data_IF_529599770445
#
_entry.id   IF_529599770445
#
_cell.length_a   1.000
_cell.length_b   1.000
_cell.length_c   1.000
_cell.angle_alpha   90.00
_cell.angle_beta   90.00
_cell.angle_gamma   90.00
#
_symmetry.space_group_name_H-M   'P 1'
#
loop_
_entity.id
_entity.type
_entity.pdbx_description
1 polymer ?
#
# COMPACT_ATOMS: atom_id res chain seq x y z
N UNK A 1 -14.26 -13.52 -27.10
CA UNK A 1 -14.26 -12.05 -26.60
C UNK A 1 -13.09 -12.38 -24.86
N UNK A 2 -13.57 -13.39 -24.15
CA UNK A 2 -12.61 -13.68 -22.98
C UNK A 2 -10.87 -13.86 -23.09
N UNK A 3 -10.22 -14.49 -24.50
CA UNK A 3 -9.17 -14.15 -24.79
C UNK A 3 -8.33 -12.57 -25.23
N UNK A 4 -9.52 -11.93 -25.77
CA UNK A 4 -8.51 -10.73 -25.86
C UNK A 4 -8.78 -9.77 -24.35
N UNK A 5 -9.79 -10.31 -23.40
CA UNK A 5 -9.93 -9.60 -22.41
C UNK A 5 -8.29 -10.47 -21.26
N UNK A 6 -8.33 -11.05 -21.39
CA UNK A 6 -6.91 -11.69 -20.65
C UNK A 6 -5.56 -11.43 -21.45
N UNK A 7 -5.31 -10.76 -22.66
CA UNK A 7 -4.48 -10.51 -22.94
C UNK A 7 -4.21 -8.56 -23.02
N UNK A 8 -5.24 -8.27 -22.79
CA UNK A 8 -5.07 -6.97 -22.14
C UNK A 8 -4.81 -6.86 -20.94
N UNK A 9 -5.17 -7.50 -19.60
CA UNK A 9 -5.15 -7.70 -18.37
C UNK A 9 -3.26 -7.88 -18.05
N UNK A 10 -2.82 -8.71 -18.95
CA UNK A 10 -1.56 -9.09 -19.19
C UNK A 10 -0.44 -8.41 -19.59
N UNK A 11 -0.89 -7.41 -20.46
CA UNK A 11 -0.14 -6.42 -21.27
C UNK A 11 -0.17 -5.26 -19.86
N UNK A 12 -1.07 -4.80 -18.99
CA UNK A 12 -1.41 -4.13 -18.10
C UNK A 12 -0.15 -4.81 -16.70
N UNK A 13 -0.39 -5.88 -16.42
CA UNK A 13 0.46 -6.36 -15.73
C UNK A 13 2.10 -6.45 -16.15
N UNK A 14 2.16 -6.78 -17.37
CA UNK A 14 3.72 -6.44 -17.96
C UNK A 14 4.49 -4.90 -17.97
N UNK A 15 3.26 -3.93 -18.46
CA UNK A 15 3.36 -2.90 -18.28
C UNK A 15 3.78 -1.90 -17.62
N UNK A 16 2.96 -2.40 -16.42
CA UNK A 16 3.36 -1.64 -15.06
C UNK A 16 4.60 -1.80 -14.46
N UNK A 17 5.46 -3.44 -14.43
CA UNK A 17 6.62 -3.60 -13.99
C UNK A 17 7.58 -2.99 -14.83
N UNK A 18 7.11 -2.67 -16.44
CA UNK A 18 8.35 -2.02 -17.10
C UNK A 18 8.34 -0.29 -16.83
N UNK A 19 7.34 0.04 -15.74
CA UNK A 19 7.26 1.52 -15.62
C UNK A 19 6.46 2.34 -16.67
N UNK A 20 5.42 2.32 -17.40
CA UNK A 20 5.38 2.39 -18.73
C UNK A 20 4.04 3.16 -18.33
N UNK A 21 3.62 4.08 -17.23
CA UNK A 21 2.78 4.72 -17.56
C UNK A 21 1.36 5.20 -18.20
N UNK A 22 2.46 5.85 -19.30
CA UNK A 22 1.37 6.36 -20.15
C UNK A 22 0.28 5.05 -21.10
N UNK A 23 0.98 4.19 -21.18
CA UNK A 23 0.68 2.88 -21.70
C UNK A 23 -0.60 2.07 -21.07
N UNK A 24 -0.20 2.04 -19.50
CA UNK A 24 -1.09 1.69 -18.67
C UNK A 24 -2.07 2.07 -18.16
N UNK A 25 -2.02 3.95 -18.50
CA UNK A 25 -3.25 4.11 -18.58
C UNK A 25 -4.30 4.04 -19.85
N UNK A 26 -3.86 4.34 -20.86
CA UNK A 26 -4.22 3.87 -22.33
C UNK A 26 -5.24 2.58 -22.44
N UNK A 27 -4.32 1.45 -22.15
CA UNK A 27 -5.06 -0.24 -21.26
C UNK A 27 -5.98 -0.26 -20.65
N UNK A 28 -5.96 0.60 -19.65
CA UNK A 28 -7.28 0.12 -18.47
C UNK A 28 -8.19 1.34 -18.76
N UNK A 29 -8.19 2.45 -19.91
CA UNK A 29 -9.35 3.28 -20.14
C UNK A 29 -10.12 2.07 -21.40
N UNK A 30 -9.20 1.50 -21.84
CA UNK A 30 -9.87 0.20 -23.04
C UNK A 30 -10.44 -0.54 -22.20
N UNK A 31 -9.63 -1.46 -21.43
CA UNK A 31 -10.61 -2.13 -20.78
C UNK A 31 -11.50 -1.93 -20.43
N UNK A 32 -11.89 -0.75 -19.76
CA UNK A 32 -13.12 -0.44 -19.23
C UNK A 32 -14.16 -0.34 -20.80
N UNK A 33 -13.51 0.28 -21.82
CA UNK A 33 -14.66 0.40 -22.82
C UNK A 33 -15.18 -0.89 -23.39
N UNK A 34 -13.85 -1.79 -22.94
CA UNK A 34 -13.97 -3.07 -23.71
C UNK A 34 -15.06 -4.38 -22.62
N UNK A 35 -15.61 -3.44 -21.47
CA UNK A 35 -16.15 -4.11 -20.40
C UNK A 35 -15.80 -4.87 -19.64
N UNK A 36 -14.55 -5.02 -19.71
CA UNK A 36 -13.41 -5.63 -18.29
C UNK A 36 -14.25 -5.21 -16.99
N UNK A 37 -14.86 -5.89 -16.20
CA UNK A 37 -15.07 -5.51 -14.32
C UNK A 37 -14.18 -4.87 -14.22
N UNK A 38 -14.18 -3.93 -13.36
CA UNK A 38 -13.25 -2.63 -13.10
C UNK A 38 -12.24 -3.53 -11.89
N UNK A 39 -13.22 -4.47 -11.12
CA UNK A 39 -12.33 -5.50 -10.16
C UNK A 39 -11.50 -6.43 -10.41
N UNK A 40 -11.60 -7.20 -12.04
CA UNK A 40 -10.42 -7.57 -12.21
C UNK A 40 -9.60 -6.98 -12.81
N UNK A 41 -9.77 -5.52 -13.52
CA UNK A 41 -8.51 -4.86 -14.09
C UNK A 41 -7.49 -4.59 -12.93
N UNK A 42 -8.48 -4.07 -11.68
CA UNK A 42 -7.42 -3.82 -10.34
C UNK A 42 -6.82 -4.95 -9.76
N UNK A 43 -7.29 -6.05 -10.19
CA UNK A 43 -6.97 -7.20 -9.23
C UNK A 43 -5.26 -8.15 -10.50
N UNK A 44 -5.97 -8.56 -11.20
CA UNK A 44 -5.38 -9.25 -12.14
C UNK A 44 -4.15 -7.85 -13.07
N UNK A 45 -4.74 -7.07 -13.54
CA UNK A 45 -3.69 -6.28 -14.30
C UNK A 45 -3.03 -5.24 -13.09
N UNK A 46 -3.41 -4.91 -12.44
CA UNK A 46 -2.52 -3.91 -11.53
C UNK A 46 -1.67 -4.04 -10.77
N UNK A 47 -2.24 -4.97 -9.61
CA UNK A 47 -2.34 -5.74 -8.12
C UNK A 47 -1.18 -6.79 -8.52
N UNK A 48 -1.47 -7.64 -9.49
CA UNK A 48 -0.74 -8.55 -9.79
C UNK A 48 0.44 -8.53 -10.29
N UNK A 49 0.52 -6.98 -11.24
CA UNK A 49 2.04 -6.56 -11.58
C UNK A 49 2.83 -6.13 -10.19
N UNK A 50 2.02 -5.19 -9.55
CA UNK A 50 2.88 -4.67 -8.33
C UNK A 50 3.09 -5.86 -7.01
N UNK A 51 2.29 -7.21 -7.05
CA UNK A 51 3.01 -8.29 -6.24
C UNK A 51 4.11 -8.96 -7.08
N UNK A 52 4.88 -9.18 -8.43
CA UNK A 52 5.30 -9.64 -9.07
C UNK A 52 6.62 -8.66 -8.83
N UNK A 53 6.56 -6.94 -8.51
CA UNK A 53 7.62 -6.28 -8.76
C UNK A 53 8.18 -6.52 -7.03
N UNK A 54 6.88 -6.47 -6.43
CA UNK A 54 7.29 -6.83 -5.16
C UNK A 54 7.96 -8.41 -4.16
N UNK A 55 8.14 -9.45 -5.21
CA UNK A 55 8.64 -10.52 -5.45
C UNK A 55 9.90 -10.52 -5.79
N UNK A 56 10.34 -9.53 -6.63
CA UNK A 56 11.70 -9.33 -7.25
C UNK A 56 12.52 -8.38 -6.49
N UNK A 57 11.82 -7.69 -5.43
CA UNK A 57 12.31 -6.67 -4.70
C UNK A 57 12.83 -7.21 -3.67
N UNK A 58 11.99 -8.31 -3.47
CA UNK A 58 12.32 -9.47 -2.11
C UNK A 58 13.43 -10.25 -2.25
N UNK A 59 13.93 -10.64 -3.78
CA UNK A 59 14.77 -11.32 -3.72
C UNK A 59 16.15 -10.70 -4.73
N UNK A 60 15.60 -9.32 -4.17
CA UNK A 60 17.24 -8.58 -4.73
C UNK A 60 17.23 -8.42 -6.28
N UNK A 61 16.55 -8.52 -7.08
CA UNK A 61 16.26 -8.54 -8.82
C UNK A 61 15.89 -7.31 -9.19
N UNK A 62 15.38 -6.35 -8.26
CA UNK A 62 14.67 -4.83 -8.25
C UNK A 62 15.17 -4.51 -7.07
N UNK A 63 15.32 -2.82 -7.40
CA UNK A 63 15.86 -1.92 -6.17
C UNK A 63 14.83 -0.94 -5.95
N UNK A 64 14.70 -0.35 -4.64
CA UNK A 64 13.98 0.75 -4.45
C UNK A 64 13.47 1.58 -5.89
N UNK A 65 14.28 2.60 -6.63
CA UNK A 65 13.82 3.04 -7.81
C UNK A 65 13.48 2.32 -8.57
N UNK A 66 13.03 1.09 -8.92
CA UNK A 66 11.53 0.27 -9.25
C UNK A 66 10.68 0.03 -9.02
N UNK A 67 10.56 -0.24 -8.28
CA UNK A 67 9.65 0.19 -7.19
C UNK A 67 8.80 1.04 -6.97
N UNK A 68 9.13 2.43 -6.81
CA UNK A 68 8.74 3.80 -6.70
C UNK A 68 7.99 3.90 -8.33
N UNK A 69 9.04 3.55 -9.59
CA UNK A 69 8.34 3.81 -10.69
C UNK A 69 7.23 2.88 -10.86
N UNK A 70 7.07 1.51 -10.06
CA UNK A 70 5.97 0.25 -10.51
C UNK A 70 4.99 0.82 -9.93
N UNK A 71 4.84 1.32 -8.40
CA UNK A 71 3.76 2.09 -7.27
C UNK A 71 2.95 3.19 -8.20
N UNK A 72 4.06 4.09 -8.91
CA UNK A 72 3.47 5.60 -9.59
C UNK A 72 2.59 4.91 -10.25
N UNK A 73 3.23 4.32 -11.34
CA UNK A 73 1.88 3.77 -12.29
C UNK A 73 0.84 2.65 -12.31
N UNK A 74 0.85 2.09 -11.13
CA UNK A 74 -0.01 1.32 -10.27
C UNK A 74 -1.53 2.72 -9.68
N UNK A 75 -0.88 3.42 -9.32
CA UNK A 75 -1.67 4.47 -8.70
C UNK A 75 -2.17 5.48 -10.05
N UNK A 76 -1.69 6.06 -11.04
CA UNK A 76 -1.89 6.08 -12.43
C UNK A 76 -3.09 5.13 -13.09
N UNK A 77 -2.98 3.93 -13.02
CA UNK A 77 -3.91 3.37 -13.23
C UNK A 77 -5.50 3.17 -12.18
N UNK A 78 -4.96 2.97 -11.12
CA UNK A 78 -5.83 3.29 -9.90
C UNK A 78 -6.98 4.49 -9.98
N UNK A 79 -6.29 5.42 -10.36
CA UNK A 79 -6.46 7.07 -10.65
C UNK A 79 -7.96 6.74 -11.94
N UNK A 80 -7.82 5.97 -13.00
CA UNK A 80 -9.03 6.38 -14.17
C UNK A 80 -9.66 5.04 -13.64
N UNK A 81 -8.79 3.86 -13.01
CA UNK A 81 -10.88 2.81 -12.27
C UNK A 81 -11.12 3.24 -11.27
N UNK A 82 -10.91 4.12 -10.12
CA UNK A 82 -11.66 4.62 -8.84
C UNK A 82 -12.65 4.88 -9.30
N UNK A 83 -13.20 5.56 -10.27
CA UNK A 83 -15.30 6.20 -10.34
C UNK A 83 -15.50 4.95 -10.75
N UNK A 84 -15.27 4.09 -11.34
CA UNK A 84 -16.06 2.47 -11.73
C UNK A 84 -15.87 1.56 -10.54
N UNK A 85 -14.83 1.71 -9.56
CA UNK A 85 -15.08 0.68 -8.20
C UNK A 85 -15.58 0.90 -7.55
N UNK A 86 -16.37 2.52 -7.35
CA UNK A 86 -16.42 3.12 -6.37
C UNK A 86 -18.34 2.71 -6.90
N UNK A 87 -18.32 2.75 -8.03
CA UNK A 87 -19.93 2.52 -8.82
C UNK A 87 -20.44 1.16 -8.33
N UNK A 88 -19.31 0.01 -8.60
CA UNK A 88 -19.89 -1.15 -8.01
C UNK A 88 -19.81 -1.29 -7.11
N UNK A 89 -19.38 -0.55 -5.87
CA UNK A 89 -19.50 -1.17 -4.63
C UNK A 89 -17.83 -2.03 -4.48
N UNK A 90 -16.78 -1.68 -5.18
CA UNK A 90 -15.63 -2.40 -4.90
C UNK A 90 -15.22 -1.95 -3.29
N UNK A 91 -14.57 -2.85 -2.48
CA UNK A 91 -14.12 -2.24 -1.50
C UNK A 91 -12.66 -2.70 -1.36
N UNK A 92 -11.78 -1.88 -0.82
CA UNK A 92 -10.09 -2.84 -0.14
C UNK A 92 -9.70 -4.03 0.53
N UNK A 93 -9.45 -4.27 0.34
CA UNK A 93 -8.85 -5.63 1.07
C UNK A 93 -8.72 -5.59 2.84
N UNK A 94 -8.88 -4.30 3.09
CA UNK A 94 -8.08 -3.92 4.64
C UNK A 94 -7.87 -2.39 4.84
N UNK A 95 -7.84 -1.89 5.72
CA UNK A 95 -7.54 -0.75 5.98
C UNK A 95 -6.14 -0.38 6.65
N UNK A 96 -5.41 0.42 6.57
CA UNK A 96 -3.84 0.57 7.45
C UNK A 96 -3.89 2.26 7.93
N UNK A 97 -3.28 2.78 8.95
CA UNK A 97 -2.44 3.58 9.29
C UNK A 97 -1.09 3.30 9.40
N UNK A 98 -0.47 4.30 9.04
CA UNK A 98 1.06 4.39 8.96
C UNK A 98 1.73 5.80 9.24
N UNK A 99 2.67 5.33 9.78
CA UNK A 99 3.53 6.80 10.20
C UNK A 99 4.53 6.91 10.94
N UNK A 100 5.48 7.59 10.88
CA UNK A 100 6.86 7.52 11.57
C UNK A 100 6.87 8.01 12.95
N UNK A 101 7.15 7.31 14.22
CA UNK A 101 7.17 7.35 15.56
C UNK A 101 7.58 8.92 15.55
N UNK A 102 6.78 9.91 17.08
CA UNK A 102 8.00 11.19 17.50
C UNK A 102 8.96 10.93 17.96
N UNK A 103 9.46 11.89 17.24
CA UNK A 103 11.07 12.38 17.26
C UNK A 103 11.30 11.69 16.13
N UNK A 104 11.14 10.96 15.60
CA UNK A 104 11.25 10.68 13.94
C UNK A 104 10.96 11.50 12.90
N UNK A 105 11.98 11.79 12.26
CA UNK A 105 11.78 12.33 10.67
C UNK A 105 12.00 11.53 9.54
N UNK A 106 12.36 10.24 9.64
CA UNK A 106 13.25 9.65 8.41
C UNK A 106 11.47 8.71 7.98
N UNK A 107 11.28 8.94 6.57
CA UNK A 107 10.22 8.50 6.06
C UNK A 107 10.47 7.51 4.40
N UNK A 108 11.58 7.48 4.24
CA UNK A 108 11.56 6.58 2.65
C UNK A 108 11.34 5.22 3.03
N UNK A 109 12.29 4.39 4.32
CA UNK A 109 11.64 3.02 4.42
C UNK A 109 9.86 3.03 4.76
N UNK A 110 9.79 4.05 5.30
CA UNK A 110 7.83 3.83 5.42
C UNK A 110 7.03 4.12 4.41
N UNK A 111 7.65 4.95 3.20
CA UNK A 111 7.11 5.14 1.99
C UNK A 111 6.96 3.89 1.33
N UNK A 112 8.16 3.41 1.01
CA UNK A 112 7.96 2.33 0.57
C UNK A 112 7.09 1.17 1.40
N UNK A 113 6.92 0.99 2.60
CA UNK A 113 6.32 -0.34 2.81
C UNK A 113 4.33 0.33 2.55
N UNK A 114 4.29 2.04 2.59
CA UNK A 114 3.07 2.00 2.27
C UNK A 114 2.64 1.79 0.68
N UNK A 115 3.61 2.24 0.04
CA UNK A 115 3.68 1.53 -1.52
C UNK A 115 3.09 0.07 -1.43
N UNK A 116 3.63 -0.92 -1.24
CA UNK A 116 3.77 -1.96 -1.07
C UNK A 116 2.36 -2.86 -0.22
N UNK A 117 1.74 -2.21 0.57
CA UNK A 117 0.71 -2.18 0.94
C UNK A 117 -0.52 -1.84 0.07
N UNK A 118 -0.48 -0.64 -0.22
CA UNK A 118 -1.19 -0.16 -1.13
C UNK A 118 -1.15 -1.16 -2.89
N UNK A 119 -0.12 -1.65 -2.84
CA UNK A 119 0.46 -2.43 -3.93
C UNK A 119 -0.11 -4.22 -3.92
N UNK A 120 -0.66 -4.00 -2.47
CA UNK A 120 -1.42 -5.50 -1.55
C UNK A 120 -3.34 -5.22 -2.06
N UNK A 121 -3.75 -3.78 -2.61
CA UNK A 121 -5.08 -3.77 -2.24
C UNK A 121 -5.62 -2.81 -0.98
N UNK A 122 -4.75 -2.62 -0.08
CA UNK A 122 -4.99 -2.18 1.37
C UNK A 122 -5.04 -0.25 0.88
N UNK A 123 -6.08 0.04 1.30
CA UNK A 123 -6.30 1.36 2.10
C UNK A 123 -5.42 2.00 2.69
N UNK A 124 -4.20 2.76 2.68
CA UNK A 124 -3.80 3.32 3.40
C UNK A 124 -3.77 4.77 4.28
N UNK A 125 -3.73 5.05 4.96
CA UNK A 125 -3.99 6.13 5.96
C UNK A 125 -1.96 6.68 6.30
N UNK A 126 -1.80 8.01 5.81
CA UNK A 126 -0.15 7.66 5.68
C UNK A 126 -0.19 9.11 6.88
N UNK A 127 0.45 9.21 8.05
CA UNK A 127 -0.40 10.09 9.14
C UNK A 127 1.53 11.14 9.42
N UNK A 128 2.10 10.37 8.06
CA UNK A 128 3.76 11.41 8.13
C UNK A 128 4.95 11.05 8.61
N UNK A 129 5.25 12.03 9.83
CA UNK A 129 6.78 11.60 10.43
C UNK A 129 6.20 12.54 11.72
N UNK A 130 6.84 12.67 13.15
CA UNK A 130 7.06 12.68 14.10
C UNK A 130 5.67 12.67 14.42
N UNK A 131 5.08 11.39 14.57
CA UNK A 131 3.23 10.73 14.86
C UNK A 131 3.46 10.20 16.32
N UNK A 132 2.55 10.74 17.15
CA UNK A 132 2.52 10.20 18.75
C UNK A 132 1.56 9.60 18.34
N UNK A 133 1.46 8.75 19.89
CA UNK A 133 0.87 7.47 20.01
C UNK A 133 -0.76 7.94 20.09
N UNK A 134 -0.91 9.05 20.12
CA UNK A 134 -2.49 9.07 20.35
C UNK A 134 -2.83 9.66 19.07
N UNK A 135 -1.76 9.50 18.06
CA UNK A 135 -2.66 9.86 16.45
C UNK A 135 -3.11 9.12 15.96
N UNK A 136 -1.89 7.99 16.11
CA UNK A 136 -2.42 6.47 15.51
C UNK A 136 -3.39 6.03 16.08
N UNK A 137 -3.46 5.58 17.51
CA UNK A 137 -4.67 5.27 17.57
C UNK A 137 -6.14 5.69 17.29
N UNK A 138 -6.18 7.15 17.42
CA UNK A 138 -7.19 8.09 16.99
C UNK A 138 -7.65 7.74 15.66
N UNK A 139 -6.61 7.92 14.56
CA UNK A 139 -6.47 7.53 12.85
C UNK A 139 -7.22 6.07 12.80
N UNK A 140 -6.67 5.04 13.59
CA UNK A 140 -6.86 3.71 13.64
C UNK A 140 -8.60 3.42 13.70
N UNK A 141 -8.95 4.27 14.86
CA UNK A 141 -10.37 4.05 15.06
C UNK A 141 -11.26 5.20 14.64
N UNK A 142 -10.78 6.28 13.70
CA UNK A 142 -11.68 7.09 12.75
C UNK A 142 -11.46 6.49 11.44
N UNK A 143 -10.59 5.38 10.69
CA UNK A 143 -10.40 4.70 9.44
C UNK A 143 -10.95 3.34 10.09
N UNK A 144 -11.50 2.63 11.16
CA UNK A 144 -11.85 1.70 11.62
C UNK A 144 -10.53 0.48 10.91
N UNK A 145 -9.34 1.10 10.68
CA UNK A 145 -8.09 0.31 10.56
C UNK A 145 -7.75 -1.14 11.33
N UNK A 146 -7.41 -2.34 10.56
CA UNK A 146 -7.23 -3.17 10.79
C UNK A 146 -5.86 -3.48 11.38
N UNK A 147 -4.93 -2.23 10.90
CA UNK A 147 -3.29 -2.77 11.16
C UNK A 147 -2.89 -1.02 11.18
N UNK A 148 -1.75 -1.22 12.05
CA UNK A 148 -1.17 -0.11 12.54
C UNK A 148 0.34 -0.08 12.08
N UNK A 149 0.21 0.96 11.16
CA UNK A 149 2.07 0.58 11.36
C UNK A 149 2.93 1.80 11.31
N UNK A 150 4.30 1.29 12.47
CA UNK A 150 4.79 2.35 13.01
C UNK A 150 6.11 2.04 12.95
N UNK A 151 7.32 2.89 12.00
CA UNK A 151 8.14 2.94 11.22
C UNK A 151 9.20 3.91 12.27
N UNK A 152 10.66 3.20 12.48
CA UNK A 152 11.59 4.19 13.38
C UNK A 152 12.92 3.86 12.74
N UNK A 153 13.64 4.49 12.64
CA UNK A 153 15.25 4.57 11.77
C UNK A 153 16.12 4.97 13.05
N UNK A 154 15.75 5.60 14.04
CA UNK A 154 16.65 5.91 15.51
C UNK A 154 16.01 5.04 16.44
N UNK A 155 17.51 4.02 17.16
CA UNK A 155 16.90 3.33 18.17
C UNK A 155 17.05 4.31 19.45
N UNK A 156 16.72 5.64 19.39
CA UNK A 156 16.08 6.27 20.56
C UNK A 156 14.66 6.84 20.39
N UNK A 157 14.19 6.36 19.21
CA UNK A 157 12.58 6.39 18.98
C UNK A 157 12.05 5.29 19.12
N UNK A 158 12.90 4.12 19.02
CA UNK A 158 11.82 2.59 18.84
C UNK A 158 11.25 2.67 20.53
N UNK A 159 11.08 2.77 21.27
CA UNK A 159 10.29 2.86 22.35
C UNK A 159 9.03 4.10 22.14
N UNK A 160 8.95 4.72 21.48
CA UNK A 160 7.36 5.11 21.15
C UNK A 160 6.63 3.85 20.14
N UNK A 161 7.38 3.09 19.84
CA UNK A 161 6.42 1.95 19.33
C UNK A 161 5.74 0.90 20.45
N UNK A 162 6.40 0.93 21.01
CA UNK A 162 5.93 0.33 22.41
C UNK A 162 4.84 1.47 23.35
N UNK A 163 4.69 2.74 22.94
CA UNK A 163 3.71 3.57 23.79
C UNK A 163 2.86 3.61 22.99
N UNK A 164 2.40 3.39 21.24
CA UNK A 164 1.24 2.93 20.89
C UNK A 164 0.69 1.78 20.93
N UNK A 165 1.44 0.51 21.60
CA UNK A 165 0.76 -0.52 21.49
C UNK A 165 0.10 -0.50 22.96
N UNK A 166 0.69 0.04 24.42
CA UNK A 166 0.35 0.37 25.64
C UNK A 166 -0.97 1.45 25.11
N UNK A 167 -0.79 2.36 24.67
CA UNK A 167 -2.17 3.03 24.30
C UNK A 167 -3.35 2.22 23.40
N UNK A 168 -2.85 1.86 22.64
CA UNK A 168 -4.12 1.02 22.24
C UNK A 168 -4.48 -0.13 22.97
N UNK A 169 -4.10 -1.01 23.65
CA UNK A 169 -4.72 -1.33 24.61
C UNK A 169 -5.74 -0.57 25.58
N UNK A 170 -4.57 0.21 26.30
CA UNK A 170 -5.63 1.31 27.32
C UNK A 170 -6.78 1.73 26.62
N UNK A 171 -6.59 1.99 25.48
CA UNK A 171 -7.76 2.79 24.86
C UNK A 171 -8.92 1.22 24.47
N UNK A 172 -8.61 0.14 24.32
CA UNK A 172 -9.18 -1.00 24.18
C UNK A 172 -9.82 -1.76 22.81
N UNK A 173 -8.44 -1.32 21.87
CA UNK A 173 -8.81 -1.52 20.43
C UNK A 173 -7.29 -2.63 19.91
N UNK A 174 -6.50 -3.07 20.84
CA UNK A 174 -5.68 -3.75 20.99
C UNK A 174 -5.84 -5.02 19.92
N UNK A 175 -7.10 -6.06 20.48
CA UNK A 175 -7.47 -7.01 20.01
C UNK A 175 -8.18 -6.89 18.71
N UNK A 176 -8.37 -4.93 18.31
CA UNK A 176 -9.14 -5.61 16.94
C UNK A 176 -8.06 -4.92 15.60
N UNK A 177 -6.57 -4.58 16.10
CA UNK A 177 -5.96 -4.42 14.99
C UNK A 177 -4.63 -5.15 15.77
N UNK A 178 -3.52 -5.00 14.65
CA UNK A 178 -2.63 -6.01 14.04
C UNK A 178 -1.56 -4.43 14.62
N UNK A 179 -0.27 -4.47 15.48
CA UNK A 179 0.24 -3.53 15.12
C UNK A 179 1.69 -4.16 14.25
N UNK A 180 2.16 -3.41 13.34
CA UNK A 180 3.47 -3.46 12.27
C UNK A 180 4.57 -3.01 12.84
N UNK A 181 5.45 -3.23 13.36
CA UNK A 181 6.61 -2.33 13.58
C UNK A 181 7.74 -2.52 12.88
N UNK A 182 8.45 -1.42 12.20
CA UNK A 182 9.51 -1.34 11.37
C UNK A 182 11.17 -0.28 11.36
N UNK A 183 11.61 -0.46 10.87
CA UNK A 183 12.64 0.08 10.71
C UNK A 183 14.14 -0.31 10.37
N UNK A 184 14.80 0.24 10.27
CA UNK A 184 16.57 -0.54 9.63
C UNK A 184 17.15 -1.06 11.57
N UNK A 185 16.96 -0.42 12.98
CA UNK A 185 17.18 -1.05 14.10
C UNK A 185 16.10 -1.40 14.51
N UNK A 186 15.28 -2.30 13.79
CA UNK A 186 14.02 -3.15 14.27
C UNK A 186 14.72 -4.81 13.83
N UNK A 187 14.88 -5.39 15.21
CA UNK A 187 15.44 -7.07 14.92
C UNK A 187 14.63 -7.83 15.16
N UNK A 188 14.50 -9.07 15.37
CA UNK A 188 14.03 -10.23 15.85
C UNK A 188 13.90 -10.26 17.72
N UNK A 189 14.92 -9.84 18.15
CA UNK A 189 15.62 -9.91 19.25
C UNK A 189 14.88 -9.36 20.36
#
# INVERSE_FOLDING_TARGET
MEGLQMAILEDICTLLQQGRAPKVKELVGQAIEEGVPPKQILEEGLLSGMSIVGEKFKNNEVFVPEVLIAARVMNAGIEILKPHLVSEGVESKGTAVIGTVKGDLHDIGKNLVKMMLEGKGLEVFDLGVDVDADTFVNAAKEHNAQIICCSALLTTTMGEMKNVVELATEKGIRDKVKIMVGGAPVTEA
#
